data_IF_610941758192
#
_entry.id   IF_610941758192
#
_cell.length_a   1.000
_cell.length_b   1.000
_cell.length_c   1.000
_cell.angle_alpha   90.00
_cell.angle_beta   90.00
_cell.angle_gamma   90.00
#
_symmetry.space_group_name_H-M   'P 1'
#
loop_
_entity.id
_entity.type
_entity.pdbx_description
1 polymer ?
#
# COMPACT_ATOMS: atom_id res chain seq x y z
N UNK A 1 23.97 9.56 7.94
CA UNK A 1 24.12 9.86 6.61
C UNK A 1 23.52 11.83 6.19
N UNK A 2 22.77 12.24 7.02
CA UNK A 2 23.25 13.80 6.72
C UNK A 2 24.40 14.58 7.29
N UNK A 3 24.90 13.92 8.67
CA UNK A 3 26.39 14.22 8.92
C UNK A 3 27.71 14.04 7.57
N UNK A 4 27.56 13.57 6.95
CA UNK A 4 28.39 13.05 5.56
C UNK A 4 27.72 13.41 4.30
N UNK A 5 26.70 14.78 4.42
CA UNK A 5 25.97 15.08 3.07
C UNK A 5 25.17 14.60 2.54
N UNK A 6 24.88 13.14 3.43
CA UNK A 6 23.71 12.20 2.03
C UNK A 6 22.34 12.61 2.14
N UNK A 7 21.83 12.33 1.38
CA UNK A 7 19.97 12.30 1.80
C UNK A 7 19.48 11.12 1.68
N UNK A 8 18.12 10.64 2.30
CA UNK A 8 17.46 10.23 2.43
C UNK A 8 16.15 9.83 2.41
N UNK A 9 15.68 9.00 1.17
CA UNK A 9 14.33 8.67 1.47
C UNK A 9 13.18 7.61 2.19
N UNK A 10 12.58 7.72 2.42
CA UNK A 10 11.81 6.07 3.20
C UNK A 10 10.60 5.82 2.33
N UNK A 11 10.38 4.40 2.21
CA UNK A 11 9.45 3.95 1.31
C UNK A 11 7.95 3.48 2.23
N UNK A 12 7.18 4.26 2.00
CA UNK A 12 5.89 3.88 2.81
C UNK A 12 4.65 3.01 1.79
N UNK A 13 4.55 1.34 2.74
CA UNK A 13 4.19 0.28 1.86
C UNK A 13 2.91 0.30 2.95
N UNK A 14 2.00 -0.57 2.57
CA UNK A 14 0.90 -1.38 3.15
C UNK A 14 0.71 -2.73 2.45
N UNK A 15 0.84 -3.56 2.84
CA UNK A 15 1.20 -5.15 2.45
C UNK A 15 0.17 -5.53 1.73
N UNK A 16 -1.76 -5.17 1.99
CA UNK A 16 -2.52 -5.49 2.02
C UNK A 16 -2.99 -7.21 1.88
N UNK A 17 -3.02 -7.76 0.72
CA UNK A 17 -3.40 -9.24 0.98
C UNK A 17 -2.02 -9.93 1.33
N UNK A 18 -0.42 -9.38 0.99
CA UNK A 18 0.35 -10.39 1.33
C UNK A 18 1.05 -10.33 2.38
N UNK A 19 -0.03 -10.84 3.58
CA UNK A 19 0.42 -11.16 4.86
C UNK A 19 0.37 -12.15 5.34
N UNK A 20 0.15 -12.52 6.69
CA UNK A 20 -0.71 -13.31 7.54
C UNK A 20 -1.26 -12.83 8.78
N UNK A 21 -2.41 -13.22 9.40
CA UNK A 21 -2.39 -13.12 10.92
C UNK A 21 -1.41 -13.15 11.94
N UNK A 22 -0.69 -14.21 12.21
CA UNK A 22 0.52 -14.57 12.99
C UNK A 22 1.69 -13.63 12.91
N UNK A 23 2.03 -12.82 11.15
CA UNK A 23 3.11 -11.39 11.66
C UNK A 23 2.46 -10.87 12.22
N UNK A 24 1.31 -10.31 13.16
CA UNK A 24 0.84 -8.95 13.25
C UNK A 24 0.03 -9.31 14.85
N UNK A 25 0.87 -8.44 16.44
CA UNK A 25 -0.01 -8.58 17.07
C UNK A 25 -0.89 -9.23 17.51
N UNK A 26 -2.29 -8.51 16.79
CA UNK A 26 -3.48 -8.39 16.65
C UNK A 26 -4.34 -9.57 16.13
N UNK A 27 -3.47 -10.31 15.40
CA UNK A 27 -3.97 -11.33 14.71
C UNK A 27 -4.84 -11.03 13.57
N UNK A 28 -4.98 -10.05 12.90
CA UNK A 28 -5.97 -9.67 12.18
C UNK A 28 -6.13 -10.38 11.17
N UNK A 29 -7.49 -10.41 10.39
CA UNK A 29 -7.06 -10.98 8.47
C UNK A 29 -6.75 -9.94 7.80
N UNK A 30 -6.02 -10.02 6.73
CA UNK A 30 -5.23 -8.96 5.77
C UNK A 30 -6.32 -8.32 4.83
N UNK A 31 -6.34 -7.32 4.52
CA UNK A 31 -7.05 -6.45 4.12
C UNK A 31 -6.82 -6.37 2.43
N UNK A 32 -7.61 -6.22 1.90
CA UNK A 32 -7.60 -6.04 0.07
C UNK A 32 -8.60 -5.66 -0.59
N UNK A 33 -8.53 -4.49 -2.17
CA UNK A 33 -9.17 -4.48 -3.19
C UNK A 33 -10.61 -5.59 -2.68
N UNK A 34 -10.33 -7.09 -2.75
CA UNK A 34 -11.08 -7.79 -2.98
C UNK A 34 -10.66 -9.16 -2.21
N UNK A 35 -11.88 -9.64 -1.54
CA UNK A 35 -11.59 -11.08 -1.25
C UNK A 35 -10.99 -12.30 -1.68
N UNK A 36 -9.65 -12.14 -2.70
CA UNK A 36 -9.12 -12.65 -3.78
C UNK A 36 -7.53 -13.49 -2.68
N UNK A 37 -7.69 -14.57 -2.80
CA UNK A 37 -6.30 -15.18 -1.75
C UNK A 37 -5.35 -15.17 -2.74
N UNK A 38 -3.97 -14.36 -2.65
CA UNK A 38 -2.77 -14.37 -3.47
C UNK A 38 -2.48 -16.05 -3.23
N UNK A 39 -1.80 -15.80 -3.98
CA UNK A 39 -0.51 -17.47 -4.43
C UNK A 39 0.27 -17.26 -3.33
N UNK A 40 0.87 -18.40 -2.93
CA UNK A 40 2.25 -18.42 -2.28
C UNK A 40 1.88 -18.51 -0.71
N UNK A 41 3.30 -18.47 0.18
CA UNK A 41 3.09 -18.78 1.40
C UNK A 41 4.14 -17.84 1.90
N UNK A 42 3.71 -17.66 3.40
CA UNK A 42 4.32 -16.53 4.21
C UNK A 42 5.08 -16.34 5.30
N UNK A 43 5.88 -16.75 5.50
CA UNK A 43 6.72 -16.99 6.57
C UNK A 43 6.27 -16.31 7.70
N UNK A 44 6.03 -16.93 8.65
CA UNK A 44 5.65 -16.74 9.77
C UNK A 44 6.02 -17.29 11.04
N UNK A 45 5.87 -16.96 12.64
CA UNK A 45 7.00 -17.59 13.73
C UNK A 45 6.33 -18.99 14.03
N UNK A 46 5.40 -19.53 13.25
CA UNK A 46 5.53 -21.14 13.27
C UNK A 46 5.75 -21.62 11.66
N UNK A 47 6.85 -20.69 10.95
CA UNK A 47 7.10 -21.69 9.72
C UNK A 47 6.41 -20.92 8.46
N UNK A 48 6.59 -21.12 7.21
CA UNK A 48 5.64 -21.45 6.12
C UNK A 48 4.33 -21.35 6.07
N UNK A 49 3.15 -20.94 6.22
CA UNK A 49 2.18 -20.86 6.28
C UNK A 49 1.70 -20.47 4.95
N UNK A 50 0.43 -20.97 4.27
CA UNK A 50 -0.80 -20.71 3.26
C UNK A 50 -0.87 -18.66 3.83
N UNK A 51 -1.00 -17.92 2.84
CA UNK A 51 -1.86 -16.72 2.88
C UNK A 51 -3.13 -16.86 2.78
N UNK A 52 -3.76 -15.78 3.74
CA UNK A 52 -4.99 -16.20 4.10
C UNK A 52 -6.06 -15.64 3.08
N UNK A 53 -7.30 -15.93 2.76
CA UNK A 53 -8.47 -15.12 1.92
C UNK A 53 -8.43 -14.04 2.79
N UNK A 54 -7.67 -12.66 2.10
CA UNK A 54 -8.17 -11.18 2.59
C UNK A 54 -9.43 -10.88 3.02
N UNK A 55 -10.25 -10.01 3.47
CA UNK A 55 -11.16 -8.84 3.49
C UNK A 55 -10.83 -8.01 3.00
N UNK A 56 -12.43 -7.64 2.09
CA UNK A 56 -12.13 -6.56 1.03
C UNK A 56 -12.50 -5.41 2.19
N UNK A 57 -11.77 -3.96 1.65
CA UNK A 57 -11.78 -2.92 2.50
C UNK A 57 -13.45 -2.36 1.98
N UNK A 58 -14.01 -1.64 2.78
CA UNK A 58 -14.78 -0.54 2.28
C UNK A 58 -14.59 0.77 1.65
N UNK A 59 -15.43 1.52 1.51
CA UNK A 59 -14.87 2.71 0.86
C UNK A 59 -14.32 3.87 1.86
N UNK A 60 -15.41 3.84 2.84
CA UNK A 60 -14.93 4.57 3.76
C UNK A 60 -13.61 4.14 4.55
N UNK A 61 -13.12 2.82 4.54
CA UNK A 61 -12.17 2.09 4.83
C UNK A 61 -10.71 2.49 3.95
N UNK A 62 -11.19 2.84 2.99
CA UNK A 62 -10.05 3.11 1.66
C UNK A 62 -9.67 4.99 2.39
N UNK A 63 -10.85 5.69 2.88
CA UNK A 63 -10.77 6.67 3.17
C UNK A 63 -9.61 7.18 4.11
N UNK A 64 -9.99 6.13 5.56
CA UNK A 64 -9.02 5.74 6.52
C UNK A 64 -6.87 5.40 6.22
N UNK A 65 -7.52 4.68 5.00
CA UNK A 65 -5.84 4.14 4.82
C UNK A 65 -5.16 5.27 4.08
N UNK A 66 -5.72 6.65 3.22
CA UNK A 66 -5.53 7.68 2.35
C UNK A 66 -4.70 8.39 3.75
N UNK A 67 -6.00 8.58 4.51
CA UNK A 67 -5.51 9.43 6.15
C UNK A 67 -4.07 8.82 7.07
N UNK A 68 -3.84 7.83 6.57
CA UNK A 68 -3.09 6.79 6.82
C UNK A 68 -1.37 7.01 6.65
N UNK A 69 -1.58 6.97 5.38
CA UNK A 69 -0.54 7.22 4.11
C UNK A 69 -0.46 8.92 4.41
N UNK A 70 -0.84 9.85 4.79
CA UNK A 70 -0.98 11.34 5.06
C UNK A 70 0.08 11.00 6.45
N UNK A 71 -0.80 10.66 7.41
CA UNK A 71 0.08 11.14 8.43
C UNK A 71 1.20 10.48 8.54
N UNK A 72 1.46 9.11 7.85
CA UNK A 72 3.18 8.71 8.17
C UNK A 72 4.12 9.48 7.57
N UNK A 73 3.67 9.79 6.17
CA UNK A 73 4.21 11.09 5.73
C UNK A 73 5.22 11.74 6.49
N UNK A 74 4.44 12.31 7.15
CA UNK A 74 4.62 14.02 7.90
C UNK A 74 5.21 13.52 9.44
N UNK A 75 4.92 11.95 9.85
CA UNK A 75 5.72 11.58 10.95
C UNK A 75 7.39 11.26 10.58
N UNK A 76 7.30 10.74 9.32
CA UNK A 76 8.57 10.48 8.36
C UNK A 76 9.45 11.75 8.51
N UNK A 77 8.95 12.82 7.33
CA UNK A 77 9.72 14.00 7.41
C UNK A 77 9.90 14.53 8.89
N UNK A 78 9.29 14.83 9.83
CA UNK A 78 9.25 15.16 11.49
C UNK A 78 10.48 14.34 12.24
N UNK A 79 10.92 12.65 11.36
CA UNK A 79 11.59 12.22 12.02
C UNK A 79 13.05 11.93 11.31
N UNK A 80 13.22 13.61 10.44
CA UNK A 80 14.24 13.60 9.77
C UNK A 80 14.79 13.04 8.21
N UNK A 81 13.63 12.11 7.53
CA UNK A 81 13.60 12.15 6.01
C UNK A 81 13.65 13.32 5.49
N UNK A 82 14.04 13.39 4.14
CA UNK A 82 14.57 14.23 3.07
C UNK A 82 12.79 14.28 2.18
N UNK A 83 11.89 13.50 2.27
CA UNK A 83 11.08 12.96 1.58
C UNK A 83 10.75 11.70 1.47
N UNK A 84 9.51 11.21 1.00
CA UNK A 84 8.96 9.74 0.80
C UNK A 84 8.43 9.42 -0.14
N UNK A 85 8.70 7.61 -0.43
CA UNK A 85 8.02 7.09 -1.46
C UNK A 85 7.09 6.07 -1.42
N UNK A 86 6.06 6.66 -2.41
CA UNK A 86 4.49 5.60 -1.75
C UNK A 86 5.30 4.00 -2.64
N UNK A 87 4.93 3.00 -2.20
CA UNK A 87 5.18 1.91 -2.65
C UNK A 87 3.77 1.45 -3.58
N UNK A 88 3.64 2.10 -4.56
CA UNK A 88 2.38 1.71 -5.55
C UNK A 88 2.59 0.44 -6.72
N UNK A 89 3.79 -1.23 -6.32
CA UNK A 89 4.06 -1.74 -6.87
C UNK A 89 4.25 -3.29 -6.23
N UNK A 90 4.84 -3.95 -7.12
CA UNK A 90 5.41 -5.39 -6.83
C UNK A 90 4.03 -6.52 -5.80
N UNK A 91 2.79 -5.93 -5.92
CA UNK A 91 1.87 -6.96 -5.15
C UNK A 91 1.19 -6.54 -4.09
N UNK A 92 1.81 -5.03 -3.72
CA UNK A 92 1.39 -4.67 -2.32
C UNK A 92 -0.01 -4.11 -2.70
N UNK A 93 -0.22 -3.28 -1.54
CA UNK A 93 -1.93 -2.49 -1.48
C UNK A 93 -2.68 -1.93 -2.55
N UNK A 94 -1.75 -1.22 -2.92
CA UNK A 94 -1.75 -0.30 -4.18
C UNK A 94 -2.08 -0.29 -5.21
N UNK A 95 -0.73 -1.48 -5.59
CA UNK A 95 -0.47 -2.01 -6.40
C UNK A 95 -1.92 -3.12 -7.11
N UNK A 96 -2.75 -3.81 -5.57
CA UNK A 96 -3.96 -4.50 -5.57
C UNK A 96 -5.10 -3.73 -6.05
N UNK A 97 -5.14 -2.62 -6.19
CA UNK A 97 -6.05 -1.75 -6.44
C UNK A 97 -6.18 -1.46 -8.13
N UNK A 98 -4.33 -1.24 -8.09
CA UNK A 98 -4.50 -0.61 -9.93
C UNK A 98 -4.54 -2.04 -10.56
N UNK A 99 -4.99 -3.26 -10.42
CA UNK A 99 -4.68 -4.40 -11.17
C UNK A 99 -5.67 -5.32 -11.30
N UNK A 100 -6.08 -5.59 -12.33
CA UNK A 100 -7.58 -6.14 -12.45
C UNK A 100 -7.59 -7.88 -12.12
N UNK A 101 -6.67 -8.53 -11.83
CA UNK A 101 -6.78 -9.71 -11.36
C UNK A 101 -6.92 -9.65 -9.69
N UNK A 102 -6.09 -8.45 -9.50
CA UNK A 102 -6.73 -8.45 -7.86
C UNK A 102 -7.67 -7.94 -7.23
N UNK A 103 -8.10 -7.10 -8.30
CA UNK A 103 -9.69 -5.59 -7.80
C UNK A 103 -10.52 -6.31 -8.70
N UNK A 104 -11.53 -6.78 -8.67
CA UNK A 104 -12.95 -6.98 -8.94
C UNK A 104 -14.03 -6.30 -8.31
N UNK A 105 -13.38 -5.22 -8.15
CA UNK A 105 -14.75 -4.01 -7.33
C UNK A 105 -15.49 -3.55 -8.22
N UNK A 106 -16.78 -3.23 -7.99
CA UNK A 106 -17.85 -2.52 -8.62
C UNK A 106 -18.19 -1.04 -8.46
N UNK A 107 -17.47 -0.61 -7.72
CA UNK A 107 -17.80 0.83 -6.68
C UNK A 107 -16.96 1.49 -7.70
N UNK A 108 -16.85 2.78 -6.74
CA UNK A 108 -15.74 3.63 -7.46
C UNK A 108 -14.23 3.63 -7.33
N UNK A 109 -14.09 2.38 -6.84
CA UNK A 109 -12.40 1.90 -6.65
C UNK A 109 -12.10 0.77 -7.82
N UNK A 110 -12.66 0.44 -8.71
CA UNK A 110 -13.04 -0.98 -9.54
C UNK A 110 -13.78 -0.63 -10.65
N UNK A 111 -13.42 -2.00 -11.61
CA UNK A 111 -13.97 -1.75 -12.89
C UNK A 111 -13.12 -0.75 -14.08
N UNK A 112 -13.43 0.29 -14.09
CA UNK A 112 -12.75 1.03 -15.22
C UNK A 112 -10.64 1.52 -14.55
N UNK A 113 -10.40 1.64 -15.60
CA UNK A 113 -8.89 2.25 -15.20
C UNK A 113 -9.03 3.41 -14.24
N UNK A 114 -9.61 4.19 -14.65
CA UNK A 114 -9.97 5.50 -14.14
C UNK A 114 -10.20 5.15 -12.51
N UNK A 115 -11.11 4.21 -11.93
CA UNK A 115 -11.60 3.97 -11.06
C UNK A 115 -10.46 2.99 -9.84
N UNK A 116 -9.76 2.48 -11.03
CA UNK A 116 -8.57 1.39 -10.56
C UNK A 116 -7.32 2.49 -9.78
N UNK A 117 -6.97 3.70 -10.74
CA UNK A 117 -6.03 4.47 -10.48
C UNK A 117 -6.15 4.98 -9.32
N UNK A 118 -8.14 5.45 -8.81
CA UNK A 118 -8.37 6.72 -8.25
C UNK A 118 -7.66 6.10 -6.59
N UNK A 119 -7.55 5.16 -5.84
CA UNK A 119 -7.02 4.72 -4.67
C UNK A 119 -5.49 5.40 -4.58
N UNK A 120 -4.69 4.86 -5.40
CA UNK A 120 -3.11 5.19 -5.71
C UNK A 120 -3.09 7.01 -6.36
N UNK A 121 -3.85 7.62 -6.83
CA UNK A 121 -3.85 8.90 -6.86
C UNK A 121 -4.53 9.53 -5.29
N UNK A 122 -5.53 9.69 -5.04
CA UNK A 122 -6.17 10.09 -3.61
C UNK A 122 -4.94 9.95 -2.53
N UNK A 123 -4.07 8.51 -2.66
CA UNK A 123 -2.86 8.60 -1.62
C UNK A 123 -1.57 9.22 -2.06
N UNK A 124 -1.59 9.51 -3.26
CA UNK A 124 -0.05 10.37 -3.86
C UNK A 124 -0.80 11.90 -3.78
N UNK A 125 -1.84 12.14 -3.94
CA UNK A 125 -2.35 13.68 -3.72
C UNK A 125 -2.39 13.88 -2.36
N UNK A 126 -2.77 13.13 -1.30
CA UNK A 126 -2.63 13.09 0.07
C UNK A 126 -1.32 13.76 0.29
N UNK A 127 -0.50 12.67 0.46
CA UNK A 127 0.57 12.74 0.62
C UNK A 127 1.90 14.24 0.24
N UNK A 128 1.38 14.28 -1.43
CA UNK A 128 1.85 15.53 -1.58
C UNK A 128 1.87 16.78 -1.07
N UNK A 129 0.30 16.70 -0.57
CA UNK A 129 -0.28 18.31 -0.28
C UNK A 129 0.27 18.47 1.10
N UNK A 130 0.78 17.48 1.62
CA UNK A 130 1.08 17.14 3.09
C UNK A 130 2.50 17.27 3.83
N UNK A 131 3.58 17.57 2.51
CA UNK A 131 4.78 17.45 3.08
C UNK A 131 5.56 17.94 1.71
N UNK A 132 4.89 18.30 0.68
CA UNK A 132 5.33 18.85 -0.66
C UNK A 132 5.70 17.67 -1.79
N UNK A 133 5.03 18.23 -3.28
CA UNK A 133 5.83 17.12 -4.53
C UNK A 133 7.25 16.93 -4.32
N UNK A 134 7.46 18.04 -4.33
CA UNK A 134 9.14 17.96 -4.63
C UNK A 134 9.67 16.61 -2.93
N UNK A 135 9.00 16.23 -2.35
CA UNK A 135 9.65 15.29 -1.66
C UNK A 135 9.05 13.91 -1.44
N UNK A 136 7.92 14.03 -2.53
CA UNK A 136 6.94 12.90 -2.41
C UNK A 136 7.12 12.09 -3.83
N UNK A 137 7.94 10.46 -4.18
CA UNK A 137 8.04 9.91 -5.00
C UNK A 137 6.92 8.37 -5.01
N UNK A 138 6.08 8.47 -6.08
CA UNK A 138 5.78 7.12 -6.10
C UNK A 138 6.53 6.03 -6.61
N UNK A 139 6.28 4.92 -6.21
CA UNK A 139 7.21 3.45 -6.96
C UNK A 139 6.13 2.82 -7.92
N UNK A 140 6.45 2.72 -9.22
CA UNK A 140 5.37 1.31 -9.98
C UNK A 140 6.16 0.45 -10.71
N UNK A 141 5.27 -0.97 -11.11
CA UNK A 141 5.92 -2.15 -11.57
C UNK A 141 5.11 -2.58 -12.74
N UNK A 142 4.53 -1.03 -13.54
CA UNK A 142 3.57 -1.35 -14.87
C UNK A 142 4.18 -3.28 -15.66
N UNK A 143 3.20 -3.48 -15.94
CA UNK A 143 3.31 -4.87 -16.31
C UNK A 143 3.76 -5.94 -15.65
N UNK A 144 4.03 -6.09 -14.49
CA UNK A 144 3.92 -7.04 -13.61
C UNK A 144 2.84 -7.84 -13.34
N UNK A 145 2.55 -9.17 -13.70
CA UNK A 145 1.30 -9.83 -13.72
C UNK A 145 0.86 -10.32 -12.42
N UNK A 146 2.38 -10.27 -11.46
CA UNK A 146 1.72 -11.02 -9.92
C UNK A 146 1.28 -10.41 -9.30
N UNK A 147 -0.01 -10.82 -8.59
CA UNK A 147 -0.69 -9.60 -7.77
C UNK A 147 -0.97 -10.83 -6.84
#
# INVERSE_FOLDING_TARGET
>A
MHAEGGCIVVQLMHTGRISHPDNTPHQRTPVAPSAIQPKGVMFTTGGPQEMPVPRALTADEITGVVDEFRYVAAAAVAAGFDGVEIHGANGYLLHQFLSANANNRTDQYGGSVTNRIRFTAEVTSAVASEIGADRTGLRISPGNRSN
#
